data_IF_443711699281
#
_entry.id   IF_443711699281
#
_cell.length_a   1.000
_cell.length_b   1.000
_cell.length_c   1.000
_cell.angle_alpha   90.00
_cell.angle_beta   90.00
_cell.angle_gamma   90.00
#
_symmetry.space_group_name_H-M   'P 1'
#
loop_
_entity.id
_entity.type
_entity.pdbx_description
1 polymer ?
#
# COMPACT_ATOMS: atom_id res chain seq x y z
N UNK A 1 -5.55 44.72 -66.67
CA UNK A 1 -5.51 45.51 -65.26
C UNK A 1 -7.10 44.73 -64.23
N UNK A 2 -6.39 44.54 -63.35
CA UNK A 2 -6.76 44.48 -62.19
C UNK A 2 -6.04 43.29 -61.40
N UNK A 3 -5.18 43.76 -60.02
CA UNK A 3 -4.50 43.37 -59.21
C UNK A 3 -5.22 43.15 -58.00
N UNK A 4 -5.68 41.96 -57.45
CA UNK A 4 -6.68 42.05 -55.62
C UNK A 4 -6.54 40.57 -55.00
N UNK A 5 -4.91 40.64 -55.20
CA UNK A 5 -4.56 39.50 -53.56
C UNK A 5 -3.45 39.84 -52.88
N UNK A 6 -2.94 40.70 -51.96
CA UNK A 6 -2.53 40.08 -51.16
C UNK A 6 -2.56 41.43 -50.11
N UNK A 7 -3.27 41.44 -48.87
CA UNK A 7 -3.17 42.83 -48.18
C UNK A 7 -3.82 41.88 -46.61
N UNK A 8 -3.92 40.67 -46.60
CA UNK A 8 -4.57 40.26 -45.53
C UNK A 8 -3.26 39.20 -44.60
N UNK A 9 -2.46 38.40 -45.50
CA UNK A 9 -1.33 37.74 -44.69
C UNK A 9 -0.05 38.45 -44.35
N UNK A 10 0.03 39.63 -44.66
CA UNK A 10 1.33 40.31 -44.21
C UNK A 10 1.00 40.89 -42.52
N UNK A 11 -0.42 41.31 -42.50
CA UNK A 11 -0.16 41.75 -41.06
C UNK A 11 -0.29 40.94 -40.08
N UNK A 12 -0.71 39.62 -40.27
CA UNK A 12 -1.23 38.42 -39.48
C UNK A 12 0.26 38.24 -38.71
N UNK A 13 1.17 37.96 -39.39
CA UNK A 13 2.61 37.46 -39.02
C UNK A 13 3.22 38.63 -38.05
N UNK A 14 2.97 39.96 -38.82
CA UNK A 14 3.66 41.29 -37.87
C UNK A 14 2.71 41.23 -36.16
N UNK A 15 1.23 41.16 -36.44
CA UNK A 15 0.75 41.28 -35.03
C UNK A 15 1.07 39.97 -34.22
N UNK A 16 1.29 38.69 -34.64
CA UNK A 16 1.97 37.64 -33.83
C UNK A 16 2.82 38.10 -32.96
N UNK A 17 4.15 38.81 -33.93
CA UNK A 17 4.77 39.43 -33.17
C UNK A 17 5.53 40.28 -32.60
N UNK A 18 4.21 41.67 -32.71
CA UNK A 18 3.79 42.70 -31.71
C UNK A 18 3.49 42.16 -30.60
N UNK A 19 2.22 41.15 -30.12
CA UNK A 19 1.63 40.70 -29.70
C UNK A 19 2.82 40.09 -28.70
N UNK A 20 3.62 38.98 -29.04
CA UNK A 20 4.49 38.62 -28.89
C UNK A 20 5.67 39.39 -27.59
N UNK A 21 6.29 40.44 -28.78
CA UNK A 21 6.72 41.54 -28.28
C UNK A 21 6.19 42.30 -27.13
N UNK A 22 4.90 42.47 -27.08
CA UNK A 22 4.49 44.14 -25.90
C UNK A 22 3.62 42.59 -24.66
N UNK A 23 3.93 41.36 -24.77
CA UNK A 23 3.63 40.25 -23.96
C UNK A 23 4.65 40.28 -22.98
N UNK A 24 6.26 39.88 -23.92
CA UNK A 24 7.23 39.54 -23.28
C UNK A 24 7.61 40.72 -22.57
N UNK A 25 7.46 41.91 -22.83
CA UNK A 25 7.97 43.63 -21.98
C UNK A 25 7.42 43.45 -21.02
N UNK A 26 5.93 43.15 -20.90
CA UNK A 26 5.34 43.68 -19.98
C UNK A 26 5.07 42.22 -18.89
N UNK A 27 5.93 41.18 -19.25
CA UNK A 27 5.59 40.12 -18.18
C UNK A 27 7.39 39.46 -18.28
N UNK A 28 8.24 40.04 -18.61
CA UNK A 28 9.61 38.93 -18.50
C UNK A 28 10.58 39.41 -17.11
N UNK A 29 9.87 40.59 -16.44
CA UNK A 29 10.52 40.54 -14.81
C UNK A 29 9.92 39.50 -13.97
N UNK A 30 8.48 39.70 -13.98
CA UNK A 30 7.85 38.61 -13.36
C UNK A 30 8.14 37.18 -13.64
N UNK A 31 8.60 36.75 -15.08
CA UNK A 31 8.78 35.40 -15.77
C UNK A 31 9.23 35.38 -15.14
N UNK A 32 11.20 36.13 -15.20
CA UNK A 32 12.42 35.67 -14.75
C UNK A 32 12.66 35.41 -13.31
N UNK A 33 11.74 36.42 -12.81
CA UNK A 33 11.83 35.85 -11.22
C UNK A 33 10.77 34.40 -10.82
N UNK A 34 9.67 34.08 -11.27
CA UNK A 34 9.56 32.82 -11.80
C UNK A 34 10.28 31.38 -11.66
N UNK A 35 10.78 31.62 -13.17
CA UNK A 35 11.67 30.74 -13.52
C UNK A 35 12.68 30.52 -12.89
N UNK A 36 13.37 31.42 -11.95
CA UNK A 36 14.59 31.41 -10.73
C UNK A 36 14.10 31.24 -9.65
N UNK A 37 12.88 31.54 -9.54
CA UNK A 37 12.26 30.35 -7.83
C UNK A 37 11.86 28.70 -8.46
N UNK A 38 11.69 28.79 -9.71
CA UNK A 38 11.31 27.18 -9.96
C UNK A 38 12.25 26.68 -10.18
N UNK A 39 13.22 27.06 -10.61
CA UNK A 39 14.73 26.34 -10.72
C UNK A 39 15.47 26.27 -8.77
N UNK A 40 15.20 27.52 -8.42
CA UNK A 40 15.61 27.50 -6.80
C UNK A 40 14.78 26.19 -6.19
N UNK A 41 13.72 26.02 -6.24
CA UNK A 41 12.62 24.84 -6.23
C UNK A 41 12.97 23.29 -6.25
N UNK A 42 13.28 23.33 -7.36
CA UNK A 42 13.74 22.30 -8.17
C UNK A 42 15.10 21.70 -7.53
N UNK A 43 16.14 22.73 -8.05
CA UNK A 43 17.46 22.37 -7.25
C UNK A 43 17.51 22.21 -5.85
N UNK A 44 17.05 22.84 -5.00
CA UNK A 44 16.83 22.34 -3.53
C UNK A 44 16.10 21.40 -2.92
N UNK A 45 14.99 21.05 -4.03
CA UNK A 45 14.15 19.60 -3.65
C UNK A 45 15.79 18.46 -4.44
N UNK A 46 16.06 18.11 -5.39
CA UNK A 46 16.96 17.89 -6.42
C UNK A 46 18.56 17.43 -4.63
N UNK A 47 18.83 19.11 -4.69
CA UNK A 47 19.97 18.40 -3.08
C UNK A 47 19.71 17.70 -2.01
N UNK A 48 18.27 17.96 -1.39
CA UNK A 48 17.39 17.68 -0.75
C UNK A 48 17.48 16.02 -0.91
N UNK A 49 16.82 15.71 -1.51
CA UNK A 49 16.30 14.11 -1.81
C UNK A 49 17.84 13.22 -2.13
N UNK A 50 19.20 14.36 -2.78
CA UNK A 50 20.43 13.29 -3.27
C UNK A 50 21.22 13.40 -2.20
N UNK A 51 21.27 14.19 -1.17
CA UNK A 51 22.24 14.29 -0.25
C UNK A 51 21.62 14.14 1.41
N UNK A 52 20.62 13.90 1.87
CA UNK A 52 19.71 13.99 2.42
C UNK A 52 19.07 12.57 2.90
N UNK A 53 18.02 12.20 1.35
CA UNK A 53 17.15 11.44 1.78
C UNK A 53 17.61 10.51 1.08
N UNK A 54 18.65 10.23 0.39
CA UNK A 54 18.96 8.86 -0.04
C UNK A 54 19.66 8.18 0.76
N UNK A 55 20.94 8.83 1.22
CA UNK A 55 22.31 8.81 2.15
C UNK A 55 21.30 8.07 3.80
N UNK A 56 19.92 8.37 3.72
CA UNK A 56 19.68 8.15 5.02
C UNK A 56 18.86 6.96 4.72
N UNK A 57 17.75 6.58 3.66
CA UNK A 57 17.61 5.55 2.80
C UNK A 57 18.83 4.56 3.15
N UNK A 58 19.80 4.45 2.58
CA UNK A 58 20.43 3.54 2.18
C UNK A 58 21.02 3.09 3.72
N UNK A 59 21.41 3.83 4.29
CA UNK A 59 21.90 3.39 6.02
C UNK A 59 20.97 3.47 6.48
N UNK A 60 19.55 3.04 6.56
CA UNK A 60 18.72 2.31 7.11
C UNK A 60 18.14 1.10 6.97
N UNK A 61 18.46 1.11 5.22
CA UNK A 61 18.35 -0.64 4.93
C UNK A 61 19.67 -1.39 5.14
N UNK A 62 21.01 -0.91 5.30
CA UNK A 62 21.85 -1.25 5.66
C UNK A 62 21.90 -2.10 7.30
N UNK A 63 21.41 -1.77 7.95
CA UNK A 63 21.40 -1.06 9.57
C UNK A 63 20.00 -2.61 9.57
N UNK A 64 19.37 -2.36 9.04
CA UNK A 64 18.26 -3.47 8.73
C UNK A 64 18.29 -4.69 8.29
N UNK A 65 19.40 -4.96 7.76
CA UNK A 65 19.58 -6.14 6.80
C UNK A 65 19.92 -7.15 7.58
N UNK A 66 20.21 -7.07 9.30
CA UNK A 66 20.77 -7.69 10.02
C UNK A 66 19.48 -8.43 11.08
N UNK A 67 18.50 -7.76 10.72
CA UNK A 67 17.06 -7.75 11.78
C UNK A 67 16.15 -8.64 10.57
N UNK A 68 16.34 -8.34 9.36
CA UNK A 68 16.05 -9.15 8.19
C UNK A 68 16.45 -10.35 8.20
N UNK A 69 17.56 -10.67 8.79
CA UNK A 69 18.00 -12.03 8.45
C UNK A 69 17.87 -12.95 9.90
N UNK A 70 17.98 -11.99 10.98
CA UNK A 70 17.11 -13.38 12.34
C UNK A 70 15.75 -13.08 11.92
N UNK A 71 15.23 -12.40 11.67
CA UNK A 71 13.60 -12.91 10.85
C UNK A 71 13.51 -14.47 9.93
N UNK A 72 14.66 -14.28 8.86
CA UNK A 72 14.31 -15.25 8.17
C UNK A 72 14.89 -16.80 8.96
N UNK A 73 15.06 -16.26 10.39
CA UNK A 73 15.94 -17.74 11.05
C UNK A 73 14.93 -17.81 12.35
N UNK A 74 13.53 -16.92 11.97
CA UNK A 74 12.50 -17.41 13.12
C UNK A 74 13.25 -17.03 14.53
N UNK A 75 14.15 -16.16 14.91
CA UNK A 75 15.21 -15.52 15.91
C UNK A 75 14.23 -14.10 16.18
N UNK A 76 12.53 -14.26 16.03
CA UNK A 76 11.71 -13.41 16.51
C UNK A 76 12.53 -12.22 17.72
N UNK A 77 12.98 -12.59 18.72
CA UNK A 77 13.33 -11.45 19.58
C UNK A 77 14.78 -10.81 18.90
N UNK A 78 15.77 -11.62 18.37
CA UNK A 78 16.64 -10.69 17.80
C UNK A 78 16.24 -10.21 17.05
N UNK A 79 15.26 -10.09 15.96
CA UNK A 79 14.90 -9.83 14.71
C UNK A 79 14.26 -8.09 15.29
N UNK A 80 13.42 -8.51 16.45
CA UNK A 80 12.51 -7.10 16.85
C UNK A 80 13.69 -5.81 17.50
N UNK A 81 14.73 -6.69 18.69
CA UNK A 81 15.62 -5.85 19.60
C UNK A 81 16.69 -5.50 19.36
N UNK A 82 17.51 -6.68 18.16
CA UNK A 82 18.53 -6.60 18.09
C UNK A 82 19.39 -6.92 19.04
N UNK A 83 20.74 -7.49 19.13
CA UNK A 83 21.85 -8.97 19.64
C UNK A 83 22.65 -7.68 20.81
N UNK A 84 22.57 -6.14 20.52
CA UNK A 84 23.16 -5.28 21.26
C UNK A 84 24.33 -4.50 20.59
N UNK A 85 24.50 -5.58 19.33
CA UNK A 85 25.87 -4.37 18.55
C UNK A 85 25.06 -4.68 17.07
N UNK A 86 23.79 -5.24 16.44
CA UNK A 86 23.33 -5.10 15.28
C UNK A 86 21.89 -4.55 15.69
N UNK A 87 21.02 -4.05 14.86
CA UNK A 87 20.24 -3.03 15.28
C UNK A 87 18.77 -4.14 14.97
N UNK A 88 17.77 -4.23 15.70
CA UNK A 88 16.65 -4.97 15.52
C UNK A 88 15.29 -4.11 14.70
N UNK A 89 14.24 -4.48 14.56
CA UNK A 89 13.24 -3.46 13.63
C UNK A 89 12.72 -2.78 14.70
N UNK A 90 12.79 -2.56 15.85
CA UNK A 90 12.17 -1.37 16.34
C UNK A 90 13.30 0.08 16.56
N UNK A 91 14.66 -0.38 16.65
CA UNK A 91 15.86 0.72 16.40
C UNK A 91 15.59 1.13 15.17
N UNK A 92 15.71 0.59 14.03
CA UNK A 92 15.46 1.30 12.88
C UNK A 92 14.05 1.98 12.64
N UNK A 93 13.17 1.66 13.39
CA UNK A 93 11.53 2.24 13.35
C UNK A 93 12.03 3.58 13.64
N UNK A 94 12.72 3.58 15.45
CA UNK A 94 12.90 4.80 15.84
C UNK A 94 14.16 5.77 15.26
N UNK A 95 14.76 5.11 14.61
CA UNK A 95 15.95 6.49 14.01
C UNK A 95 15.88 6.32 12.54
N UNK A 96 14.71 5.60 11.65
CA UNK A 96 14.87 5.88 10.50
C UNK A 96 13.53 5.69 10.22
N UNK A 97 11.94 6.05 10.97
CA UNK A 97 10.82 5.73 10.98
C UNK A 97 10.09 6.05 9.46
N UNK A 98 10.80 7.45 9.11
CA UNK A 98 10.64 8.49 7.61
C UNK A 98 11.38 7.89 6.45
N UNK A 99 12.26 6.63 6.45
CA UNK A 99 12.68 6.34 5.00
C UNK A 99 11.79 4.90 4.46
N UNK A 100 11.71 4.38 3.78
CA UNK A 100 11.49 2.94 2.92
C UNK A 100 11.50 1.89 3.89
N UNK A 101 12.72 2.23 4.63
CA UNK A 101 13.44 0.39 5.10
C UNK A 101 12.77 1.32 6.64
N UNK A 102 12.41 2.31 7.51
CA UNK A 102 11.85 2.22 8.47
C UNK A 102 10.42 1.85 8.47
N UNK A 103 9.41 2.17 7.31
CA UNK A 103 8.62 1.54 6.97
C UNK A 103 8.41 0.69 7.05
N UNK A 104 9.27 -0.39 6.35
CA UNK A 104 9.29 -1.92 6.17
C UNK A 104 9.20 -2.40 7.09
N UNK A 105 10.10 -2.29 8.14
CA UNK A 105 10.64 -2.31 9.53
C UNK A 105 9.06 -2.08 10.04
N UNK A 106 8.24 -1.39 10.36
CA UNK A 106 6.99 -1.54 10.86
C UNK A 106 6.18 -2.62 10.37
N UNK A 107 6.29 -3.23 9.27
CA UNK A 107 5.76 -5.02 8.65
C UNK A 107 6.43 -5.56 9.21
N UNK A 108 7.70 -5.90 9.56
CA UNK A 108 8.46 -6.59 10.09
C UNK A 108 8.24 -7.10 11.43
N UNK A 109 8.01 -5.42 12.04
CA UNK A 109 7.89 -5.51 13.67
C UNK A 109 6.63 -6.00 14.24
N UNK A 110 5.59 -5.61 13.06
CA UNK A 110 3.80 -6.38 13.16
C UNK A 110 3.61 -7.29 13.40
N UNK A 111 4.49 -8.16 12.26
CA UNK A 111 4.60 -9.75 11.99
C UNK A 111 5.23 -10.63 13.43
N UNK A 112 6.66 -9.85 13.92
CA UNK A 112 7.05 -10.54 14.68
C UNK A 112 6.17 -10.41 15.82
N UNK A 113 5.49 -9.41 16.36
CA UNK A 113 4.93 -9.12 17.36
C UNK A 113 3.44 -10.05 17.42
N UNK A 114 2.76 -10.48 15.82
CA UNK A 114 2.13 -11.48 16.25
C UNK A 114 2.46 -12.82 16.71
N UNK A 115 3.94 -13.77 16.05
CA UNK A 115 4.28 -14.33 16.23
C UNK A 115 4.65 -14.75 18.08
N UNK A 116 4.73 -13.14 18.61
CA UNK A 116 5.07 -12.84 20.59
C UNK A 116 3.71 -13.21 21.24
N UNK A 117 2.43 -13.23 20.25
CA UNK A 117 1.14 -12.63 20.76
C UNK A 117 1.01 -11.70 21.37
N UNK A 118 1.61 -10.25 20.93
CA UNK A 118 1.39 -9.37 21.70
C UNK A 118 0.65 -8.04 20.38
N UNK A 119 -0.42 -9.05 20.30
CA UNK A 119 -1.25 -8.46 19.17
C UNK A 119 -1.94 -7.09 19.09
N UNK A 120 -1.91 -6.36 20.21
CA UNK A 120 -1.96 -5.35 19.88
C UNK A 120 -1.10 -3.77 19.54
N UNK A 121 0.64 -4.92 20.16
CA UNK A 121 1.81 -3.68 19.42
C UNK A 121 1.71 -4.09 18.12
N UNK A 122 1.16 -5.79 18.09
CA UNK A 122 1.08 -5.77 15.80
C UNK A 122 0.18 -4.84 15.34
N UNK A 123 -0.69 -4.57 15.77
CA UNK A 123 -2.01 -3.82 14.86
C UNK A 123 -1.33 -2.22 15.38
N UNK A 124 -0.73 -1.44 16.47
CA UNK A 124 0.03 -0.29 16.25
C UNK A 124 1.37 -0.26 15.08
N UNK A 125 2.20 -1.46 14.75
CA UNK A 125 3.26 -0.76 13.79
C UNK A 125 2.00 -1.20 12.04
N UNK A 126 1.19 -2.06 11.96
CA UNK A 126 1.10 -2.46 11.18
C UNK A 126 0.15 -0.85 10.64
N UNK A 127 -0.33 -0.65 11.75
CA UNK A 127 -1.28 1.00 11.39
C UNK A 127 -0.24 1.70 10.40
N UNK A 128 0.98 1.74 10.78
CA UNK A 128 1.99 2.77 10.80
C UNK A 128 2.54 2.25 9.02
N UNK A 129 2.60 1.05 8.64
CA UNK A 129 3.03 0.90 7.59
C UNK A 129 1.98 1.19 6.14
N UNK A 130 2.84 1.33 5.35
CA UNK A 130 1.70 1.62 3.89
C UNK A 130 2.71 0.67 3.24
N UNK A 131 2.31 0.52 1.89
CA UNK A 131 2.80 0.21 0.37
C UNK A 131 2.26 0.17 -0.38
N UNK A 132 2.68 0.89 -1.60
CA UNK A 132 2.76 0.56 -3.19
C UNK A 132 2.48 -0.66 -3.79
N UNK A 133 3.63 -1.47 -3.36
CA UNK A 133 3.18 -3.11 -3.42
C UNK A 133 1.68 -3.51 -3.51
N UNK A 134 0.56 -3.91 -3.90
CA UNK A 134 -0.61 -4.43 -3.61
C UNK A 134 -0.04 -5.68 -3.15
N UNK A 135 0.53 -6.63 -3.68
CA UNK A 135 0.57 -7.75 -2.89
C UNK A 135 1.07 -7.77 -1.20
N UNK A 136 2.12 -6.95 -0.93
CA UNK A 136 2.51 -6.23 0.69
C UNK A 136 1.89 -5.90 1.20
N UNK A 137 0.79 -4.95 0.88
CA UNK A 137 -0.54 -3.98 1.27
C UNK A 137 -1.43 -5.03 1.61
N UNK A 138 -1.67 -6.03 0.78
CA UNK A 138 -2.73 -7.32 1.12
C UNK A 138 -2.50 -7.70 2.26
N UNK A 139 -1.19 -8.31 2.05
CA UNK A 139 -0.50 -8.86 3.65
C UNK A 139 -0.39 -8.32 4.72
N UNK A 140 0.12 -6.93 4.66
CA UNK A 140 -0.24 -6.24 5.60
C UNK A 140 -2.35 -6.25 6.38
N UNK A 141 -2.63 -6.11 5.73
CA UNK A 141 -4.58 -6.45 5.43
C UNK A 141 -4.87 -7.87 6.32
N UNK A 142 -4.16 -8.53 5.76
CA UNK A 142 -4.68 -10.18 6.89
C UNK A 142 -3.86 -10.34 7.98
N UNK A 143 -2.61 -9.67 8.15
CA UNK A 143 -1.82 -9.62 8.93
C UNK A 143 -2.29 -9.12 10.11
N UNK A 144 -3.08 -7.71 10.21
CA UNK A 144 -4.29 -7.27 10.78
C UNK A 144 -5.79 -7.87 10.77
N UNK A 145 -6.05 -8.33 9.97
CA UNK A 145 -7.00 -9.51 10.67
C UNK A 145 -6.69 -10.40 11.34
N UNK A 146 -5.72 -10.87 10.87
CA UNK A 146 -5.21 -12.37 11.87
C UNK A 146 -5.02 -11.56 13.83
N UNK A 147 -4.31 -10.37 13.65
CA UNK A 147 -3.89 -9.77 14.62
C UNK A 147 -5.37 -9.23 15.55
N UNK A 148 -6.22 -8.76 15.22
CA UNK A 148 -7.39 -8.85 15.48
C UNK A 148 -8.40 -9.64 15.87
N UNK A 149 -8.38 -10.83 15.27
CA UNK A 149 -8.88 -12.06 15.29
C UNK A 149 -8.54 -12.78 16.88
N UNK A 150 -7.00 -12.65 16.94
CA UNK A 150 -6.54 -13.20 18.27
C UNK A 150 -6.89 -12.06 19.42
N UNK A 151 -7.65 -11.24 19.36
CA UNK A 151 -8.07 -10.14 20.47
C UNK A 151 -9.45 -10.45 20.46
N UNK A 152 -9.99 -11.61 20.11
CA UNK A 152 -11.39 -11.33 19.81
C UNK A 152 -12.16 -10.25 19.48
N UNK A 153 -11.36 -9.77 18.36
CA UNK A 153 -11.93 -8.20 17.68
C UNK A 153 -12.35 -8.77 16.29
N UNK A 154 -13.07 -9.50 16.21
CA UNK A 154 -13.92 -10.37 15.07
C UNK A 154 -14.62 -9.37 14.03
N UNK A 155 -15.13 -8.31 14.56
CA UNK A 155 -16.05 -7.29 13.03
C UNK A 155 -14.39 -6.59 12.38
N UNK A 156 -13.68 -6.37 13.11
CA UNK A 156 -12.84 -5.29 12.68
C UNK A 156 -11.69 -7.14 11.94
N UNK A 157 -11.28 -7.67 12.72
CA UNK A 157 -10.77 -9.12 11.99
C UNK A 157 -11.59 -9.16 10.21
N UNK A 158 -12.78 -9.41 10.39
CA UNK A 158 -13.72 -9.71 8.91
C UNK A 158 -13.11 -8.24 8.05
N UNK A 159 -13.30 -6.94 8.56
CA UNK A 159 -13.24 -6.35 7.96
C UNK A 159 -11.98 -5.99 7.41
N UNK A 160 -10.70 -6.57 8.03
CA UNK A 160 -9.51 -6.34 7.65
C UNK A 160 -8.86 -7.67 6.44
N UNK A 161 -9.70 -8.79 6.73
CA UNK A 161 -9.37 -10.21 6.20
C UNK A 161 -10.13 -9.83 4.23
N UNK A 162 -11.84 -9.31 4.83
CA UNK A 162 -12.03 -8.37 3.07
C UNK A 162 -11.12 -7.74 2.53
N UNK A 163 -10.98 -6.98 3.32
CA UNK A 163 -9.82 -5.54 2.69
C UNK A 163 -9.01 -6.41 1.70
N UNK A 164 -8.48 -6.81 2.62
CA UNK A 164 -6.95 -8.19 1.97
C UNK A 164 -7.51 -8.56 0.74
N UNK A 165 -8.43 -9.71 0.91
CA UNK A 165 -9.09 -10.65 -0.28
C UNK A 165 -9.18 -9.65 -1.41
N UNK A 166 -9.81 -8.26 -1.08
CA UNK A 166 -10.16 -7.60 -2.79
C UNK A 166 -8.67 -6.78 -2.67
N UNK A 167 -8.06 -6.86 -2.08
CA UNK A 167 -7.15 -5.36 -2.26
C UNK A 167 -5.91 -5.97 -4.02
N UNK A 168 -5.74 -7.23 -3.79
CA UNK A 168 -5.07 -8.12 -4.87
C UNK A 168 -5.46 -9.16 -5.51
N UNK A 169 -6.49 -8.97 -6.21
CA UNK A 169 -7.52 -10.02 -6.55
C UNK A 169 -6.43 -10.96 -7.90
N UNK A 170 -5.38 -10.24 -8.48
CA UNK A 170 -4.75 -11.11 -9.72
C UNK A 170 -3.83 -12.17 -8.75
N UNK A 171 -3.68 -11.98 -7.46
CA UNK A 171 -3.23 -13.12 -6.63
C UNK A 171 -4.68 -13.93 -5.70
N UNK A 172 -5.06 -14.70 -6.37
CA UNK A 172 -5.86 -15.49 -6.37
C UNK A 172 -6.31 -16.58 -5.44
N UNK A 173 -5.06 -16.78 -5.18
CA UNK A 173 -4.81 -17.82 -3.75
C UNK A 173 -4.78 -16.89 -2.39
N UNK A 174 -3.83 -15.87 -2.48
CA UNK A 174 -3.69 -15.03 -1.18
C UNK A 174 -5.32 -14.39 -1.26
N UNK A 175 -5.92 -14.05 -2.02
CA UNK A 175 -6.99 -13.35 -2.23
C UNK A 175 -8.78 -14.35 -1.51
N UNK A 176 -8.42 -15.86 -2.24
CA UNK A 176 -9.67 -16.55 -2.10
C UNK A 176 -9.30 -16.46 -0.59
N UNK A 177 -8.21 -17.22 0.34
CA UNK A 177 -7.50 -17.24 1.27
C UNK A 177 -8.24 -16.41 2.51
N UNK A 178 -8.18 -15.05 1.88
CA UNK A 178 -8.28 -14.24 2.66
C UNK A 178 -9.72 -14.01 3.22
N UNK A 179 -10.85 -13.97 1.87
CA UNK A 179 -12.09 -13.92 1.56
C UNK A 179 -12.64 -14.87 2.59
N UNK A 180 -12.20 -16.06 2.47
CA UNK A 180 -12.39 -17.43 3.07
C UNK A 180 -12.60 -17.27 4.77
N UNK A 181 -11.11 -16.87 5.04
CA UNK A 181 -11.40 -15.99 6.37
C UNK A 181 -12.44 -15.22 7.04
N UNK A 182 -12.97 -14.29 6.01
CA UNK A 182 -13.62 -13.14 6.58
C UNK A 182 -15.24 -14.32 6.26
N UNK A 183 -15.53 -14.64 5.31
CA UNK A 183 -16.36 -15.79 5.07
C UNK A 183 -16.75 -16.66 6.69
N UNK A 184 -15.54 -17.73 6.98
CA UNK A 184 -15.93 -18.06 8.20
C UNK A 184 -16.31 -17.39 9.58
N UNK A 185 -15.61 -15.70 9.76
CA UNK A 185 -16.06 -15.35 10.85
C UNK A 185 -17.20 -14.59 10.44
N UNK A 186 -17.72 -14.14 10.05
CA UNK A 186 -19.18 -14.13 9.42
C UNK A 186 -20.21 -15.23 10.22
N UNK A 187 -19.61 -16.17 9.32
CA UNK A 187 -21.25 -17.64 9.10
C UNK A 187 -20.59 -17.76 10.76
N UNK A 188 -19.43 -17.99 11.42
CA UNK A 188 -19.18 -19.14 12.61
C UNK A 188 -19.41 -17.80 14.27
N UNK A 189 -19.16 -16.77 13.80
CA UNK A 189 -18.56 -15.56 14.93
C UNK A 189 -19.69 -14.58 14.86
N UNK A 190 -19.84 -13.74 14.00
CA UNK A 190 -20.54 -12.50 13.39
C UNK A 190 -22.41 -12.71 13.32
N UNK A 191 -22.33 -14.10 13.70
CA UNK A 191 -23.89 -14.73 12.70
C UNK A 191 -24.40 -13.56 11.75
N UNK A 192 -23.79 -13.42 10.71
CA UNK A 192 -23.73 -12.84 9.42
C UNK A 192 -24.08 -13.85 8.07
N UNK A 193 -24.79 -14.82 8.29
CA UNK A 193 -25.43 -16.04 7.75
C UNK A 193 -25.08 -15.37 6.37
N UNK A 194 -25.83 -13.76 5.80
CA UNK A 194 -26.50 -14.20 4.17
C UNK A 194 -24.70 -13.75 3.99
N UNK A 195 -24.10 -12.69 4.63
CA UNK A 195 -22.30 -12.02 4.09
C UNK A 195 -21.91 -13.06 4.08
N UNK A 196 -21.65 -14.33 4.93
CA UNK A 196 -21.20 -15.78 4.61
C UNK A 196 -21.27 -16.03 3.17
N UNK A 197 -22.58 -16.35 2.73
CA UNK A 197 -23.09 -16.85 1.87
C UNK A 197 -22.71 -15.95 0.70
N UNK A 198 -22.92 -15.27 0.37
CA UNK A 198 -22.33 -13.93 -0.42
C UNK A 198 -20.88 -14.00 -0.71
N UNK A 199 -19.72 -13.56 0.50
CA UNK A 199 -18.54 -14.58 0.11
C UNK A 199 -18.18 -15.78 -0.71
N UNK A 200 -18.43 -16.95 0.20
CA UNK A 200 -18.44 -17.96 -0.58
C UNK A 200 -18.85 -18.13 -1.46
N UNK A 201 -19.94 -17.63 -2.52
CA UNK A 201 -20.14 -17.00 -4.06
C UNK A 201 -19.39 -16.57 -4.56
N UNK A 202 -18.78 -15.84 -3.99
CA UNK A 202 -17.56 -14.80 -4.61
C UNK A 202 -16.51 -15.82 -5.00
N UNK A 203 -15.92 -16.06 -3.89
CA UNK A 203 -14.53 -17.09 -3.53
C UNK A 203 -14.97 -17.76 -4.98
N UNK A 204 -15.73 -18.78 -5.49
CA UNK A 204 -16.21 -19.63 -6.34
C UNK A 204 -16.26 -19.23 -7.39
N UNK A 205 -16.75 -18.01 -7.49
CA UNK A 205 -16.95 -17.31 -8.97
C UNK A 205 -15.16 -16.67 -9.23
N UNK A 206 -15.02 -15.46 -8.12
CA UNK A 206 -13.80 -15.05 -9.25
C UNK A 206 -12.45 -16.12 -8.67
N UNK A 207 -12.18 -16.99 -7.85
CA UNK A 207 -11.19 -18.00 -7.79
C UNK A 207 -11.35 -19.46 -7.97
N UNK A 208 -11.94 -19.75 -8.83
CA UNK A 208 -12.74 -20.96 -8.99
C UNK A 208 -11.27 -22.59 -8.98
N UNK A 209 -10.35 -21.79 -9.00
CA UNK A 209 -8.75 -23.15 -9.53
C UNK A 209 -8.22 -23.23 -7.84
N UNK A 210 -9.19 -22.41 -6.80
CA UNK A 210 -8.26 -22.37 -5.10
C UNK A 210 -8.97 -24.05 -4.07
N UNK A 211 -8.05 -24.03 -3.04
CA UNK A 211 -8.56 -24.63 -2.20
C UNK A 211 -9.84 -24.28 -1.57
N UNK A 212 -9.97 -23.42 -1.31
CA UNK A 212 -11.05 -22.18 -1.18
C UNK A 212 -12.20 -21.73 -1.58
N UNK A 213 -12.29 -22.10 -3.24
CA UNK A 213 -13.67 -22.36 -3.78
C UNK A 213 -14.03 -23.61 -3.74
N UNK A 214 -13.13 -25.20 -3.24
CA UNK A 214 -13.68 -26.27 -3.34
C UNK A 214 -13.71 -26.36 -1.87
N UNK A 215 -13.35 -25.53 -0.94
CA UNK A 215 -14.19 -25.54 0.31
C UNK A 215 -15.48 -24.62 0.83
N UNK A 216 -15.33 -24.04 -0.56
CA UNK A 216 -16.88 -23.00 -0.40
C UNK A 216 -18.03 -23.85 -1.07
N UNK A 217 -17.86 -24.73 -1.52
CA UNK A 217 -18.89 -25.20 -2.08
C UNK A 217 -19.43 -26.28 -0.56
N UNK A 218 -18.72 -26.80 0.53
CA UNK A 218 -19.23 -27.45 1.53
C UNK A 218 -19.71 -26.82 2.36
N UNK A 219 -19.30 -25.47 2.67
CA UNK A 219 -19.72 -24.44 3.40
C UNK A 219 -21.24 -23.90 3.09
N UNK A 220 -21.24 -23.85 1.36
CA UNK A 220 -22.56 -23.06 0.70
C UNK A 220 -23.24 -24.09 1.36
N UNK A 221 -23.31 -25.69 1.35
CA UNK A 221 -24.54 -26.87 1.14
C UNK A 221 -24.83 -26.69 2.65
N UNK A 222 -23.66 -26.73 3.68
CA UNK A 222 -23.54 -26.49 5.01
C UNK A 222 -24.84 -25.37 5.93
N UNK A 223 -24.75 -24.37 4.92
CA UNK A 223 -25.79 -23.06 4.81
C UNK A 223 -27.33 -23.52 3.93
N UNK A 224 -27.08 -24.55 3.57
CA UNK A 224 -28.41 -24.84 3.00
C UNK A 224 -28.17 -24.36 1.43
N UNK A 225 -28.04 -23.55 1.10
CA UNK A 225 -27.70 -23.44 -0.29
C UNK A 225 -28.06 -23.60 -1.53
N UNK A 226 -27.86 -25.18 -1.60
CA UNK A 226 -27.72 -26.34 -2.59
C UNK A 226 -28.67 -27.41 -1.80
N UNK A 227 -29.54 -27.06 -1.15
CA UNK A 227 -30.50 -28.05 -0.59
C UNK A 227 -31.93 -27.62 -1.65
N UNK A 228 -32.13 -29.02 -2.27
CA UNK A 228 -33.49 -29.08 -2.57
C UNK A 228 -34.12 -29.27 -2.39
N UNK A 229 -35.59 -28.27 -1.78
CA UNK A 229 -36.66 -28.83 -1.11
C UNK A 229 -37.24 -29.53 -2.25
N UNK A 230 -37.93 -30.57 -2.06
CA UNK A 230 -38.71 -31.31 -2.72
C UNK A 230 -40.05 -30.70 -3.28
#
# INVERSE_FOLDING_TARGET
>A
MADKKNVQDADSGEVIVAKAKDFWERYNKPLMIASVAIIVLVGGWYIYQNYFVKPKETKAAEVMFKAEDYYRQDSVLLALNGDGQNWGFLKVIDKYGGTDAGNLAHFYAGDCFIKLNENQKAIDQLKKFSSSSKSVQARAYKLMGDAYGDLGKNKEAFDYYKKAGHHFEKDETNSAEALFMAAYLAQRTLNDTKGAIELYKEIKEKFPRTEQARDADNYLAQLGVYSTEK
#
